data_IF_837473084060
#
_entry.id   IF_837473084060
#
_cell.length_a   1.000
_cell.length_b   1.000
_cell.length_c   1.000
_cell.angle_alpha   90.00
_cell.angle_beta   90.00
_cell.angle_gamma   90.00
#
_symmetry.space_group_name_H-M   'P 1'
#
loop_
_entity.id
_entity.type
_entity.pdbx_description
1 polymer ?
#
# COMPACT_ATOMS: atom_id res chain seq x y z
N UNK A 1 9.89 -21.99 -20.35
CA UNK A 1 9.56 -21.41 -18.74
C UNK A 1 10.48 -20.01 -18.38
N UNK A 2 8.95 -19.58 -17.90
CA UNK A 2 9.65 -18.30 -17.22
C UNK A 2 10.86 -18.70 -16.17
N UNK A 3 12.00 -18.01 -15.90
CA UNK A 3 13.05 -18.38 -14.95
C UNK A 3 12.35 -16.94 -13.69
N UNK A 4 12.13 -17.65 -12.81
CA UNK A 4 11.13 -17.57 -11.29
C UNK A 4 12.18 -16.27 -11.21
N UNK A 5 11.64 -15.21 -11.57
CA UNK A 5 13.11 -14.03 -11.24
C UNK A 5 12.88 -13.62 -9.57
N UNK A 6 14.13 -13.82 -8.90
CA UNK A 6 13.57 -13.81 -7.45
C UNK A 6 13.49 -12.19 -7.00
N UNK A 7 12.51 -12.27 -6.75
CA UNK A 7 11.28 -11.00 -5.84
C UNK A 7 11.16 -11.09 -4.50
N UNK A 8 11.33 -10.02 -4.16
CA UNK A 8 11.11 -9.46 -3.07
C UNK A 8 9.31 -8.67 -2.90
N UNK A 9 8.60 -9.62 -2.01
CA UNK A 9 7.19 -9.51 -1.89
C UNK A 9 7.21 -7.85 -1.20
N UNK A 10 6.47 -7.26 -0.64
CA UNK A 10 6.14 -6.34 -0.13
C UNK A 10 4.32 -5.99 0.06
N UNK A 11 4.01 -6.22 1.27
CA UNK A 11 1.96 -5.75 1.36
C UNK A 11 2.58 -4.30 2.15
N UNK A 12 1.62 -3.52 2.12
CA UNK A 12 1.53 -2.47 2.22
C UNK A 12 0.21 -1.75 2.78
N UNK A 13 -0.15 -1.65 3.77
CA UNK A 13 -1.45 -0.87 4.11
C UNK A 13 -1.09 0.12 4.85
N UNK A 14 -1.65 1.31 4.78
CA UNK A 14 -2.06 2.70 5.27
C UNK A 14 -3.79 3.46 5.78
N UNK A 15 -3.42 4.40 6.64
CA UNK A 15 -4.02 5.11 7.32
C UNK A 15 -4.04 6.62 7.05
N UNK A 16 -4.77 7.19 7.35
CA UNK A 16 -3.94 9.14 7.40
C UNK A 16 -3.25 8.68 8.72
N UNK A 17 -2.66 8.17 9.43
CA UNK A 17 -2.06 8.21 10.77
C UNK A 17 -0.78 7.88 10.53
N UNK A 18 -1.12 6.15 10.07
CA UNK A 18 0.42 5.17 9.67
C UNK A 18 0.34 4.79 8.60
N UNK A 19 1.55 4.29 8.15
CA UNK A 19 2.13 3.14 7.12
C UNK A 19 2.13 1.64 8.00
N UNK A 20 1.46 0.63 7.72
CA UNK A 20 1.73 -1.04 7.95
C UNK A 20 2.88 -1.54 6.99
N UNK A 21 3.70 -2.31 6.81
CA UNK A 21 4.42 -2.86 5.78
C UNK A 21 4.69 -4.24 5.90
N UNK A 22 4.45 -5.19 5.30
CA UNK A 22 5.15 -6.84 6.09
C UNK A 22 5.92 -7.49 4.54
N UNK A 23 7.18 -7.31 4.59
CA UNK A 23 8.69 -8.07 3.59
C UNK A 23 8.27 -9.38 3.80
N UNK A 24 7.99 -10.09 2.42
CA UNK A 24 8.45 -11.32 2.32
C UNK A 24 9.67 -11.71 1.31
N UNK A 25 9.92 -12.51 2.11
CA UNK A 25 11.65 -13.02 1.25
C UNK A 25 11.31 -13.65 0.31
N UNK A 26 12.71 -13.93 -0.57
CA UNK A 26 12.65 -14.29 -2.02
C UNK A 26 12.48 -15.83 -2.00
N UNK A 27 11.41 -16.15 -3.00
CA UNK A 27 11.52 -17.63 -2.92
C UNK A 27 9.78 -18.07 -2.57
N UNK A 28 9.42 -17.36 -2.12
CA UNK A 28 8.18 -17.42 -0.64
C UNK A 28 6.72 -17.10 -1.85
N UNK A 29 5.53 -18.05 -1.91
CA UNK A 29 4.61 -17.77 -2.62
C UNK A 29 3.56 -17.01 -2.10
N UNK A 30 2.88 -16.29 -2.37
CA UNK A 30 1.50 -15.73 -1.42
C UNK A 30 0.72 -16.50 -1.63
N UNK A 31 -0.05 -17.36 -0.94
CA UNK A 31 -0.51 -18.33 -0.99
C UNK A 31 -1.77 -17.83 0.15
N UNK A 32 -3.18 -17.91 -0.35
CA UNK A 32 -4.16 -17.73 0.83
C UNK A 32 -4.19 -17.96 2.44
N UNK A 33 -3.32 -18.88 2.59
CA UNK A 33 -3.19 -18.98 3.35
C UNK A 33 -2.06 -17.78 4.09
N UNK A 34 -1.37 -17.63 3.35
CA UNK A 34 0.01 -16.78 3.61
C UNK A 34 -0.38 -15.21 4.40
N UNK A 35 -1.33 -14.67 2.98
CA UNK A 35 -2.50 -13.65 3.45
C UNK A 35 -3.21 -13.63 4.61
N UNK A 36 -4.14 -15.01 4.55
CA UNK A 36 -5.16 -14.90 5.86
C UNK A 36 -4.29 -14.97 7.35
N UNK A 37 -3.19 -15.51 7.52
CA UNK A 37 -2.75 -15.90 8.68
C UNK A 37 -1.44 -14.96 9.24
N UNK A 38 -0.39 -14.45 8.02
CA UNK A 38 0.06 -13.55 7.98
C UNK A 38 0.08 -12.60 8.03
N UNK A 39 -0.39 -12.28 6.75
CA UNK A 39 -1.16 -10.47 6.26
C UNK A 39 -2.23 -9.85 7.25
N UNK A 40 -2.97 -10.90 7.32
CA UNK A 40 -4.58 -10.09 7.80
C UNK A 40 -4.18 -10.44 9.04
N UNK A 41 -4.73 -11.70 10.21
CA UNK A 41 -4.54 -12.11 11.54
C UNK A 41 -3.36 -11.59 12.11
N UNK A 42 -1.96 -11.50 11.98
CA UNK A 42 -0.97 -11.31 12.55
C UNK A 42 -0.65 -9.89 12.64
N UNK A 43 -0.75 -8.92 11.29
CA UNK A 43 -0.70 -7.85 10.69
C UNK A 43 -1.70 -6.63 10.98
N UNK A 44 -2.26 -7.04 9.91
CA UNK A 44 -3.89 -6.02 9.47
C UNK A 44 -4.46 -5.77 11.05
N UNK A 45 -4.61 -6.96 11.26
CA UNK A 45 -6.02 -6.54 12.69
C UNK A 45 -5.69 -5.90 13.86
N UNK A 46 -4.44 -6.44 13.81
CA UNK A 46 -3.99 -6.05 15.51
C UNK A 46 -3.31 -4.48 15.22
N UNK A 47 -2.79 -4.07 13.92
CA UNK A 47 -2.55 -2.57 13.35
C UNK A 47 -4.00 -1.85 13.72
N UNK A 48 -4.92 -2.24 12.89
CA UNK A 48 -5.98 -1.67 12.44
C UNK A 48 -7.32 -1.37 14.33
N UNK A 49 -6.78 -2.43 15.08
CA UNK A 49 -6.71 -2.51 16.57
C UNK A 49 -6.51 -1.23 17.82
N UNK A 50 -5.35 -0.76 16.61
CA UNK A 50 -4.56 0.50 17.68
C UNK A 50 -5.07 1.46 17.27
N UNK A 51 -5.46 2.16 18.56
CA UNK A 51 -6.57 3.54 18.02
C UNK A 51 -5.39 4.43 18.06
N UNK A 52 -4.11 4.48 18.00
CA UNK A 52 -3.32 5.44 18.04
C UNK A 52 -2.75 5.43 15.84
N UNK A 53 -3.22 4.24 14.90
CA UNK A 53 -3.33 3.84 13.93
C UNK A 53 -4.33 4.38 13.09
N UNK A 54 -5.76 4.31 14.21
CA UNK A 54 -6.71 4.64 13.46
C UNK A 54 -7.62 6.22 13.52
N UNK A 55 -8.10 6.62 12.68
CA UNK A 55 -8.93 7.56 13.07
C UNK A 55 -10.01 6.89 13.99
N UNK A 56 -10.33 7.60 15.00
CA UNK A 56 -11.84 7.16 15.76
C UNK A 56 -12.87 7.23 14.81
N UNK A 57 -13.29 6.38 14.23
CA UNK A 57 -14.78 6.37 13.56
C UNK A 57 -15.91 7.44 13.96
N UNK A 58 -15.83 8.76 13.60
CA UNK A 58 -16.97 9.26 13.71
C UNK A 58 -18.43 7.91 13.28
N UNK A 59 -19.07 7.83 14.34
CA UNK A 59 -20.05 6.42 13.89
C UNK A 59 -20.96 6.57 13.36
N UNK A 60 -21.53 8.01 13.33
CA UNK A 60 -22.41 8.59 12.42
C UNK A 60 -22.15 8.71 11.12
N UNK A 61 -21.12 9.01 10.58
CA UNK A 61 -19.87 8.96 9.46
C UNK A 61 -20.82 7.65 8.71
N UNK A 62 -20.17 6.73 9.29
CA UNK A 62 -20.75 5.38 8.60
C UNK A 62 -21.59 4.85 8.80
N UNK A 63 -22.78 4.70 9.15
CA UNK A 63 -23.99 4.27 9.54
C UNK A 63 -24.31 5.35 8.74
N UNK A 64 -24.46 7.11 8.56
CA UNK A 64 -25.58 7.63 7.95
C UNK A 64 -25.39 7.71 6.29
N UNK A 65 -24.06 6.76 6.07
CA UNK A 65 -23.66 6.44 4.71
C UNK A 65 -23.10 5.10 4.05
N UNK A 66 -24.22 4.22 4.93
CA UNK A 66 -23.94 3.17 4.29
C UNK A 66 -23.02 2.65 4.29
N UNK A 67 -22.03 2.92 4.36
CA UNK A 67 -20.86 2.36 4.31
C UNK A 67 -20.02 0.69 4.80
N UNK A 68 -20.75 0.04 4.09
CA UNK A 68 -20.12 -1.41 4.56
C UNK A 68 -18.75 -1.51 3.91
N UNK A 69 -17.74 -1.67 4.58
CA UNK A 69 -16.20 -1.60 4.81
C UNK A 69 -15.96 -3.36 3.85
N UNK A 70 -15.71 -2.83 2.58
CA UNK A 70 -14.80 -3.83 1.94
C UNK A 70 -15.34 -5.37 1.57
N UNK A 71 -16.49 -5.42 0.45
CA UNK A 71 -16.62 -6.74 0.10
C UNK A 71 -15.62 -6.14 -1.51
N UNK A 72 -15.35 -7.27 -2.09
CA UNK A 72 -14.68 -7.49 -3.34
C UNK A 72 -16.41 -6.86 -4.65
N UNK A 73 -16.99 -7.19 -4.19
CA UNK A 73 -18.77 -7.16 -4.87
C UNK A 73 -19.12 -5.22 -5.26
N UNK A 74 -18.31 -4.36 -4.51
CA UNK A 74 -18.21 -3.07 -4.78
C UNK A 74 -16.99 -2.50 -5.72
N UNK A 75 -16.32 -3.53 -5.55
CA UNK A 75 -14.53 -2.63 -6.48
C UNK A 75 -14.93 -3.18 -8.02
N UNK A 76 -14.57 -2.20 -9.09
CA UNK A 76 -14.59 -2.79 -10.39
C UNK A 76 -13.38 -3.79 -10.63
N UNK A 77 -13.32 -4.63 -11.41
CA UNK A 77 -12.11 -5.26 -11.60
C UNK A 77 -11.50 -4.10 -12.59
N UNK A 78 -9.79 -4.81 -12.91
CA UNK A 78 -8.82 -3.47 -13.50
C UNK A 78 -9.03 -2.12 -13.42
N UNK A 79 -9.30 -1.62 -11.75
CA UNK A 79 -9.31 -0.41 -11.90
C UNK A 79 -7.94 -0.10 -10.70
N UNK A 80 -6.70 -0.22 -11.15
CA UNK A 80 -5.78 0.65 -10.29
C UNK A 80 -5.86 1.93 -9.78
N UNK A 81 -6.42 2.56 -10.94
CA UNK A 81 -6.57 4.35 -10.75
C UNK A 81 -7.71 4.63 -9.61
N UNK A 82 -8.39 3.64 -9.39
CA UNK A 82 -9.25 3.51 -8.11
C UNK A 82 -8.34 3.47 -7.03
N UNK A 83 -7.44 2.39 -7.03
CA UNK A 83 -6.72 2.46 -5.37
C UNK A 83 -5.58 3.10 -5.19
N UNK A 84 -5.69 3.84 -4.19
CA UNK A 84 -5.02 4.81 -3.90
C UNK A 84 -3.64 3.93 -3.31
N UNK A 85 -3.77 2.70 -3.03
CA UNK A 85 -2.48 1.86 -2.56
C UNK A 85 -1.63 1.75 -3.69
N UNK A 86 -2.06 1.96 -5.39
CA UNK A 86 -1.12 1.85 -6.08
C UNK A 86 0.23 3.26 -6.01
N UNK A 87 -0.77 4.08 -5.80
CA UNK A 87 -0.15 5.19 -5.95
C UNK A 87 1.23 5.76 -4.77
N UNK A 88 0.25 5.09 -3.62
CA UNK A 88 1.77 4.83 -2.42
C UNK A 88 2.76 3.90 -2.42
N UNK A 89 2.46 2.86 -3.52
CA UNK A 89 3.48 1.94 -4.06
C UNK A 89 4.50 2.44 -5.15
N UNK A 90 4.00 3.33 -5.77
CA UNK A 90 4.82 4.06 -6.74
C UNK A 90 5.73 5.16 -5.72
N UNK A 91 5.10 5.90 -5.04
CA UNK A 91 5.99 6.98 -4.24
C UNK A 91 6.97 6.46 -3.67
N UNK A 92 6.96 5.11 -2.83
CA UNK A 92 8.05 3.87 -2.25
C UNK A 92 8.75 3.52 -2.94
N UNK A 93 8.23 3.04 -4.34
CA UNK A 93 9.39 2.87 -5.82
C UNK A 93 10.25 3.47 -5.89
N UNK A 94 9.38 4.76 -6.50
CA UNK A 94 10.98 6.08 -6.64
C UNK A 94 11.86 6.45 -5.65
N UNK A 95 11.30 6.39 -4.27
CA UNK A 95 12.33 6.72 -3.58
C UNK A 95 13.52 5.75 -3.63
N UNK A 96 12.80 4.11 -3.21
CA UNK A 96 13.80 3.21 -3.58
C UNK A 96 14.90 3.27 -4.55
N UNK A 97 14.16 3.55 -5.31
CA UNK A 97 14.85 3.64 -6.77
C UNK A 97 16.20 5.01 -6.92
N UNK A 98 15.84 6.15 -6.02
CA UNK A 98 16.62 7.28 -5.94
C UNK A 98 17.81 6.77 -4.76
N UNK A 99 16.78 6.08 -3.77
CA UNK A 99 18.76 5.61 -2.60
C UNK A 99 19.67 4.82 -3.20
N UNK A 100 19.11 3.54 -4.10
CA UNK A 100 19.48 2.75 -5.10
C UNK A 100 20.44 3.58 -5.90
N UNK A 101 20.16 4.57 -6.92
CA UNK A 101 20.90 5.44 -7.77
C UNK A 101 21.78 6.03 -7.03
N UNK A 102 21.59 6.75 -5.67
CA UNK A 102 22.70 7.51 -4.97
C UNK A 102 23.69 6.67 -4.10
N UNK A 103 23.74 5.18 -4.34
CA UNK A 103 24.11 4.20 -3.60
C UNK A 103 25.73 4.00 -4.39
N UNK A 104 26.85 3.83 -3.52
CA UNK A 104 28.18 3.87 -4.52
C UNK A 104 29.39 2.61 -3.96
N UNK A 105 28.54 1.79 -2.73
CA UNK A 105 29.67 1.11 -2.54
C UNK A 105 29.50 -0.05 -3.57
N UNK A 106 30.54 -1.21 -3.01
CA UNK A 106 30.76 -2.14 -3.63
C UNK A 106 29.55 -3.21 -3.75
N UNK A 107 28.71 -3.69 -2.66
CA UNK A 107 27.51 -4.44 -2.62
C UNK A 107 26.27 -4.00 -2.51
N UNK A 108 26.46 -2.51 -3.82
CA UNK A 108 25.03 -1.78 -4.20
C UNK A 108 24.03 -2.31 -5.07
N UNK A 109 24.21 -4.01 -5.24
CA UNK A 109 23.59 -4.81 -6.20
C UNK A 109 23.37 -6.27 -5.16
N UNK A 110 23.64 -5.85 -3.74
CA UNK A 110 23.22 -7.33 -3.10
C UNK A 110 21.69 -7.01 -2.42
N UNK A 111 21.28 -8.10 -2.31
CA UNK A 111 19.72 -8.01 -1.98
C UNK A 111 19.67 -7.16 -0.46
N UNK A 112 20.94 -7.76 0.41
CA UNK A 112 20.45 -6.93 1.36
C UNK A 112 20.74 -5.37 1.49
N UNK A 113 21.32 -4.97 0.55
CA UNK A 113 21.41 -3.58 0.16
C UNK A 113 19.75 -2.87 -0.10
N UNK A 114 19.51 -3.74 -1.09
CA UNK A 114 17.95 -3.57 -1.10
C UNK A 114 16.81 -3.63 -0.18
N UNK A 115 17.21 -4.66 0.98
CA UNK A 115 16.40 -4.18 1.29
C UNK A 115 16.13 -3.56 2.66
N UNK A 116 17.69 -3.06 2.87
CA UNK A 116 18.02 -1.77 4.20
C UNK A 116 17.49 -0.53 3.09
N UNK A 117 17.69 -0.66 2.01
CA UNK A 117 16.82 0.73 1.59
C UNK A 117 15.46 0.58 1.35
N UNK A 118 14.93 -0.47 0.99
CA UNK A 118 13.28 -0.68 1.41
C UNK A 118 13.14 -0.15 2.78
N UNK A 119 13.55 -1.02 3.69
CA UNK A 119 13.24 -0.57 5.06
C UNK A 119 13.19 1.09 5.84
N UNK A 120 14.63 1.39 5.27
CA UNK A 120 14.27 2.64 5.06
C UNK A 120 13.37 3.71 4.66
N UNK A 121 12.97 3.71 3.08
CA UNK A 121 11.94 4.13 3.20
C UNK A 121 10.45 3.97 3.52
N UNK A 122 10.21 2.51 3.60
CA UNK A 122 9.33 2.39 4.68
C UNK A 122 9.13 3.16 6.22
N UNK A 123 10.06 2.89 6.56
CA UNK A 123 10.42 3.83 8.02
C UNK A 123 10.27 5.36 7.89
N UNK A 124 10.74 5.75 6.96
CA UNK A 124 10.53 7.31 6.58
C UNK A 124 9.30 7.77 6.10
N UNK A 125 8.69 6.91 5.46
CA UNK A 125 7.17 7.06 5.49
C UNK A 125 6.16 6.76 6.92
N UNK A 126 6.66 6.02 7.43
CA UNK A 126 5.89 5.80 8.28
C UNK A 126 4.99 6.87 8.81
N UNK A 127 4.96 7.51 9.36
CA UNK A 127 4.15 8.77 10.00
C UNK A 127 3.90 10.00 9.31
N UNK A 128 4.57 10.20 7.64
CA UNK A 128 4.03 11.09 6.67
C UNK A 128 2.30 11.10 6.70
N UNK A 129 1.94 11.67 7.51
CA UNK A 129 0.52 11.98 7.40
C UNK A 129 -0.01 12.67 6.68
N UNK A 130 0.66 14.02 5.95
CA UNK A 130 0.31 14.32 5.02
C UNK A 130 0.27 14.14 3.65
N UNK A 131 1.43 13.10 3.12
CA UNK A 131 0.82 12.19 2.39
C UNK A 131 -0.83 11.24 2.42
N UNK A 132 -0.45 10.28 3.93
CA UNK A 132 -1.59 9.39 3.80
C UNK A 132 -2.89 10.41 3.55
N UNK A 133 -2.90 11.98 4.12
CA UNK A 133 -4.36 12.59 4.22
C UNK A 133 -4.28 13.01 2.60
N UNK A 134 -3.59 13.26 1.93
CA UNK A 134 -3.59 14.10 0.64
C UNK A 134 -4.05 12.48 -0.60
N UNK A 135 -3.32 11.43 -0.10
CA UNK A 135 -4.00 10.26 -0.92
C UNK A 135 -5.24 9.80 -0.70
N UNK A 136 -5.42 9.54 0.59
CA UNK A 136 -7.09 9.08 1.23
C UNK A 136 -8.09 10.63 0.56
N UNK A 137 -7.98 11.69 0.45
CA UNK A 137 -8.70 12.75 -0.23
C UNK A 137 -8.93 13.18 -1.72
N UNK A 138 -7.87 11.98 -1.95
CA UNK A 138 -7.86 12.02 -3.62
C UNK A 138 -8.45 10.89 -4.04
N UNK A 139 -9.79 10.34 -3.50
CA UNK A 139 -10.35 9.41 -3.47
C UNK A 139 -11.43 9.92 -4.66
N UNK A 140 -12.67 10.52 -3.70
CA UNK A 140 -13.54 11.55 -4.66
C UNK A 140 -13.19 12.19 -5.99
N UNK A 141 -12.38 13.02 -6.25
CA UNK A 141 -11.79 12.89 -6.85
C UNK A 141 -11.50 12.04 -8.62
N UNK A 142 -10.71 11.13 -7.76
CA UNK A 142 -10.79 9.73 -9.06
C UNK A 142 -12.28 9.23 -9.48
N UNK A 143 -12.79 9.21 -8.16
CA UNK A 143 -14.69 8.71 -8.90
C UNK A 143 -14.96 9.85 -9.67
N UNK A 144 -14.60 11.23 -9.82
CA UNK A 144 -14.93 12.13 -10.79
C UNK A 144 -14.54 11.81 -12.15
N UNK A 145 -13.37 11.72 -12.19
CA UNK A 145 -12.30 11.52 -13.12
C UNK A 145 -13.07 10.30 -13.75
N UNK A 146 -13.10 9.16 -13.07
CA UNK A 146 -13.95 8.10 -14.09
C UNK A 146 -15.34 8.20 -14.27
N UNK A 147 -16.36 9.04 -13.45
CA UNK A 147 -17.40 9.09 -14.11
C UNK A 147 -17.47 9.80 -15.29
N UNK A 148 -16.15 10.80 -15.36
CA UNK A 148 -16.45 12.62 -16.59
C UNK A 148 -15.96 11.25 -17.90
N UNK A 149 -15.03 10.36 -17.70
CA UNK A 149 -14.46 8.96 -18.55
C UNK A 149 -15.16 7.93 -19.09
N UNK A 150 -16.16 8.22 -18.40
CA UNK A 150 -17.50 6.85 -18.90
C UNK A 150 -16.96 5.71 -18.59
N UNK A 151 -16.20 5.49 -17.04
CA UNK A 151 -15.41 4.21 -16.87
C UNK A 151 -14.54 3.68 -17.84
N UNK A 152 -13.74 4.76 -18.67
CA UNK A 152 -12.53 4.68 -19.06
C UNK A 152 -11.07 5.01 -18.08
N UNK A 153 -10.01 4.15 -18.93
CA UNK A 153 -9.03 4.59 -17.56
C UNK A 153 -8.57 6.16 -17.16
N UNK A 154 -8.60 6.78 -16.57
CA UNK A 154 -7.95 7.87 -15.89
C UNK A 154 -6.34 8.18 -15.91
N UNK A 155 -5.72 9.37 -15.85
CA UNK A 155 -4.71 9.78 -14.97
C UNK A 155 -4.06 9.56 -13.91
N UNK A 156 -4.95 8.90 -13.01
CA UNK A 156 -4.67 8.56 -11.58
C UNK A 156 -3.43 7.02 -11.45
#
# INVERSE_FOLDING_TARGET
MAKNQSCIGIFIVFTCKRLLWVIKDKGESWTDQYFRDIILTQNVFLFLKNEDNVIEPDEHLLQDNYVKFWGNDNWPGNSPDLNVAERIGSIFKDEVEKQMLSETWYNRYHVDTLKMHIENVLTSMKEDTELFETLLCSYPSRLRAVKTANGRHTDY
#
